data_IF_558273992351
#
_entry.id   IF_558273992351
#
_cell.length_a   1.000
_cell.length_b   1.000
_cell.length_c   1.000
_cell.angle_alpha   90.00
_cell.angle_beta   90.00
_cell.angle_gamma   90.00
#
_symmetry.space_group_name_H-M   'P 1'
#
loop_
_entity.id
_entity.type
_entity.pdbx_description
1 polymer ?
#
# COMPACT_ATOMS: atom_id res chain seq x y z
N UNK A 1 -32.16 -5.34 21.73
CA UNK A 1 -32.14 -3.95 21.10
C UNK A 1 -30.92 -3.76 20.13
N UNK A 2 -30.55 -4.13 18.85
CA UNK A 2 -29.16 -4.44 17.93
C UNK A 2 -28.75 -2.75 17.59
N UNK A 3 -29.00 -1.76 17.81
CA UNK A 3 -28.69 -0.56 18.10
C UNK A 3 -28.66 0.13 19.50
N UNK A 4 -27.85 0.82 20.01
CA UNK A 4 -27.78 1.40 21.17
C UNK A 4 -26.90 2.63 21.16
N UNK A 5 -27.22 4.10 21.93
CA UNK A 5 -26.70 5.01 21.73
C UNK A 5 -25.47 4.85 22.78
N UNK A 6 -25.57 4.09 24.13
CA UNK A 6 -25.08 3.84 25.69
C UNK A 6 -23.87 2.95 24.72
N UNK A 7 -23.96 2.02 24.05
CA UNK A 7 -22.76 1.39 23.39
C UNK A 7 -22.27 2.30 22.75
N UNK A 8 -22.63 2.51 21.64
CA UNK A 8 -21.51 3.37 20.84
C UNK A 8 -20.67 4.52 21.49
N UNK A 9 -21.59 5.16 22.55
CA UNK A 9 -20.55 5.94 23.42
C UNK A 9 -19.67 4.98 23.84
N UNK A 10 -19.44 3.77 24.42
CA UNK A 10 -18.82 3.44 24.90
C UNK A 10 -17.66 2.97 24.18
N UNK A 11 -17.67 3.32 22.91
CA UNK A 11 -16.62 3.07 22.01
C UNK A 11 -15.80 4.04 22.18
N UNK A 12 -14.30 4.00 22.74
CA UNK A 12 -13.17 4.09 22.66
C UNK A 12 -12.33 5.02 21.51
N UNK A 13 -12.64 6.03 21.01
CA UNK A 13 -12.07 6.86 20.09
C UNK A 13 -10.60 6.93 20.21
N UNK A 14 -9.63 5.75 18.91
CA UNK A 14 -8.32 6.09 19.18
C UNK A 14 -8.04 6.96 17.93
N UNK A 15 -7.66 8.15 18.36
CA UNK A 15 -6.66 9.28 17.32
C UNK A 15 -5.87 8.19 16.65
N UNK A 16 -5.89 7.91 15.83
CA UNK A 16 -4.97 7.65 14.93
C UNK A 16 -3.97 8.91 14.28
N UNK A 17 -3.12 8.90 14.20
CA UNK A 17 -2.06 9.94 13.40
C UNK A 17 -1.18 9.50 13.24
N UNK A 18 -0.98 9.45 11.29
CA UNK A 18 -0.33 8.95 10.20
C UNK A 18 0.76 10.21 9.68
N UNK A 19 1.89 10.35 9.59
CA UNK A 19 2.68 10.91 8.80
C UNK A 19 1.84 11.15 7.25
N UNK A 20 1.59 12.31 7.38
CA UNK A 20 0.68 12.84 5.75
C UNK A 20 1.99 12.95 5.06
N UNK A 21 1.28 13.15 3.36
CA UNK A 21 2.55 13.15 2.33
C UNK A 21 4.02 14.35 2.59
N UNK A 22 5.02 14.32 2.63
CA UNK A 22 6.10 15.52 2.79
C UNK A 22 7.08 14.58 3.20
N UNK A 23 8.23 15.66 3.45
CA UNK A 23 9.72 15.25 4.20
C UNK A 23 9.66 15.45 5.61
N UNK A 24 10.02 14.17 6.38
CA UNK A 24 10.10 14.24 8.04
C UNK A 24 11.25 13.60 8.36
N UNK A 25 11.38 14.81 9.67
CA UNK A 25 12.94 14.71 10.35
C UNK A 25 12.72 13.70 11.54
N UNK A 26 13.53 13.57 12.23
CA UNK A 26 13.15 13.01 13.79
C UNK A 26 12.79 11.59 13.67
N UNK A 27 12.82 10.94 12.45
CA UNK A 27 11.64 9.63 12.62
C UNK A 27 12.75 8.33 12.58
N UNK A 28 12.71 7.39 13.23
CA UNK A 28 13.05 5.95 13.65
C UNK A 28 12.25 5.16 13.16
N UNK A 29 13.06 3.95 12.15
CA UNK A 29 12.35 2.85 12.46
C UNK A 29 11.64 1.97 13.43
N UNK A 30 10.86 2.07 13.78
CA UNK A 30 10.06 0.90 14.85
C UNK A 30 9.93 -0.23 14.61
N UNK A 31 9.70 -0.92 13.75
CA UNK A 31 9.35 -2.27 13.80
C UNK A 31 9.38 -2.75 12.25
N UNK A 32 9.98 -3.92 12.23
CA UNK A 32 9.72 -4.72 10.98
C UNK A 32 8.91 -5.88 11.41
N UNK A 33 8.20 -5.98 10.17
CA UNK A 33 7.43 -7.47 9.65
C UNK A 33 7.71 -8.06 8.54
N UNK A 34 7.90 -9.36 8.45
CA UNK A 34 7.72 -10.15 7.85
C UNK A 34 6.74 -11.39 7.63
N UNK A 35 6.17 -11.34 6.25
CA UNK A 35 4.67 -12.06 6.55
C UNK A 35 4.59 -12.48 5.38
N UNK A 36 3.18 -13.21 4.92
CA UNK A 36 2.54 -13.77 4.15
C UNK A 36 0.95 -12.84 3.89
N UNK A 37 0.31 -12.37 2.91
CA UNK A 37 -1.04 -12.01 2.91
C UNK A 37 -1.85 -13.22 2.72
N UNK A 38 -3.32 -13.31 2.95
CA UNK A 38 -4.45 -13.85 2.46
C UNK A 38 -3.97 -14.72 1.40
N UNK A 39 -3.64 -14.32 0.63
CA UNK A 39 -3.22 -14.59 -0.95
C UNK A 39 -2.05 -15.48 -1.36
N UNK A 40 -1.17 -15.83 -0.25
CA UNK A 40 -0.36 -16.45 0.08
C UNK A 40 1.48 -16.21 -0.23
N UNK A 41 0.97 -14.22 -0.81
CA UNK A 41 2.16 -13.41 -1.37
C UNK A 41 3.03 -12.91 0.12
N UNK A 42 4.68 -13.33 -0.17
CA UNK A 42 5.02 -12.61 0.99
C UNK A 42 5.55 -11.19 1.34
N UNK A 43 5.87 -10.69 2.01
CA UNK A 43 6.05 -9.20 2.60
C UNK A 43 6.84 -8.94 3.35
N UNK A 44 7.47 -7.96 3.01
CA UNK A 44 8.30 -7.00 4.13
C UNK A 44 7.56 -5.57 4.05
N UNK A 45 7.05 -5.43 5.56
CA UNK A 45 6.78 -4.30 6.14
C UNK A 45 7.47 -3.44 7.04
N UNK A 46 7.68 -1.89 6.85
CA UNK A 46 8.49 -1.38 7.71
C UNK A 46 7.77 -0.33 8.56
N UNK A 47 7.64 0.06 9.63
CA UNK A 47 6.63 1.25 10.33
C UNK A 47 8.13 1.94 10.86
N UNK A 48 7.33 3.36 10.43
CA UNK A 48 8.39 4.84 10.71
C UNK A 48 7.77 5.58 12.50
N UNK A 49 8.18 6.04 12.76
CA UNK A 49 7.56 6.91 13.89
C UNK A 49 8.26 7.91 14.36
N UNK A 50 7.24 9.54 14.07
CA UNK A 50 7.86 10.55 14.27
C UNK A 50 7.97 10.44 16.33
N UNK A 51 8.90 11.64 16.68
CA UNK A 51 8.22 12.47 17.86
C UNK A 51 7.12 12.30 18.73
N UNK A 52 6.08 12.92 17.43
CA UNK A 52 5.12 13.27 18.05
C UNK A 52 4.39 12.13 18.10
N UNK A 53 4.69 10.81 17.90
CA UNK A 53 3.54 9.46 18.04
C UNK A 53 3.21 9.33 16.57
N UNK A 54 3.14 10.21 15.46
CA UNK A 54 2.64 10.02 13.77
C UNK A 54 4.26 9.03 13.23
N UNK A 55 2.89 8.29 12.62
CA UNK A 55 3.89 7.01 11.96
C UNK A 55 3.33 6.54 10.27
N UNK A 56 3.99 5.64 9.73
CA UNK A 56 3.90 5.76 8.61
C UNK A 56 4.22 3.80 8.39
N UNK A 57 3.63 3.35 7.45
CA UNK A 57 3.55 1.94 7.50
C UNK A 57 3.94 2.07 5.83
N UNK A 58 5.00 1.50 5.38
CA UNK A 58 5.37 0.97 3.93
C UNK A 58 6.17 -0.79 3.93
N UNK A 59 5.36 -1.32 2.85
CA UNK A 59 5.41 -2.56 2.49
C UNK A 59 5.60 -2.75 1.44
N UNK A 60 6.41 -3.74 1.01
CA UNK A 60 7.22 -4.05 -0.20
C UNK A 60 6.70 -5.57 -0.33
N UNK A 61 6.42 -5.86 -1.30
CA UNK A 61 5.29 -7.11 -1.83
C UNK A 61 6.52 -7.93 -3.08
N UNK A 62 6.51 -9.61 -2.50
CA UNK A 62 6.89 -9.99 -3.44
C UNK A 62 6.39 -9.78 -4.81
N UNK A 63 7.87 -9.91 -5.83
CA UNK A 63 7.47 -9.59 -7.16
C UNK A 63 7.01 -10.96 -8.07
N UNK A 64 5.42 -10.35 -8.72
CA UNK A 64 5.34 -11.30 -9.69
C UNK A 64 5.33 -11.31 -10.96
N UNK A 65 5.44 -12.18 -11.68
CA UNK A 65 5.60 -12.12 -13.22
C UNK A 65 4.52 -12.10 -13.98
N UNK A 66 4.06 -11.16 -14.72
CA UNK A 66 2.66 -11.15 -15.41
C UNK A 66 2.92 -12.15 -16.85
N UNK A 67 1.93 -13.00 -17.48
CA UNK A 67 1.97 -13.49 -19.06
C UNK A 67 2.88 -12.56 -20.19
N UNK A 68 2.81 -11.39 -19.68
CA UNK A 68 3.20 -10.49 -20.85
C UNK A 68 4.92 -9.98 -20.69
N UNK A 69 5.68 -10.59 -19.51
CA UNK A 69 6.94 -9.73 -18.85
C UNK A 69 7.46 -10.84 -19.29
N UNK A 70 8.97 -9.99 -19.44
CA UNK A 70 10.47 -11.23 -19.78
C UNK A 70 10.82 -11.31 -18.51
N UNK A 71 11.50 -12.61 -18.34
CA UNK A 71 12.52 -12.51 -17.39
C UNK A 71 13.75 -11.81 -17.28
N UNK A 72 14.24 -10.54 -17.89
CA UNK A 72 14.83 -9.64 -17.11
C UNK A 72 14.05 -8.25 -17.27
N UNK A 73 12.94 -8.80 -17.44
CA UNK A 73 11.38 -7.31 -16.98
C UNK A 73 11.69 -7.75 -15.28
N UNK A 74 11.52 -8.76 -15.24
CA UNK A 74 11.28 -9.45 -13.95
C UNK A 74 12.73 -9.48 -12.58
N UNK A 75 13.73 -9.52 -13.09
CA UNK A 75 15.05 -9.25 -13.08
C UNK A 75 15.06 -7.77 -12.34
N UNK A 76 14.66 -6.98 -13.19
CA UNK A 76 14.84 -5.54 -13.20
C UNK A 76 13.56 -5.08 -11.79
N UNK A 77 12.64 -5.37 -12.12
CA UNK A 77 11.97 -5.13 -10.58
C UNK A 77 12.50 -5.80 -9.30
N UNK A 78 13.10 -7.23 -9.38
CA UNK A 78 13.46 -7.40 -8.11
C UNK A 78 14.94 -6.75 -7.94
N UNK A 79 15.98 -6.20 -9.01
CA UNK A 79 16.78 -4.88 -8.45
C UNK A 79 16.22 -3.67 -7.97
N UNK A 80 15.42 -3.29 -8.52
CA UNK A 80 14.90 -2.00 -8.58
C UNK A 80 14.35 -1.51 -6.95
N UNK A 81 13.53 -3.25 -6.54
CA UNK A 81 13.30 -3.30 -5.09
C UNK A 81 14.40 -3.46 -3.92
N UNK A 82 15.38 -4.43 -4.31
CA UNK A 82 16.61 -4.59 -3.73
C UNK A 82 17.37 -3.27 -3.61
N UNK A 83 17.25 -2.24 -4.59
CA UNK A 83 18.00 -1.30 -4.12
C UNK A 83 17.50 -0.40 -3.32
N UNK A 84 15.95 -0.27 -3.10
CA UNK A 84 14.85 0.37 -2.18
C UNK A 84 14.77 0.36 -1.17
N UNK A 85 15.11 -1.21 -0.63
CA UNK A 85 15.74 -1.57 0.62
C UNK A 85 16.93 -1.16 0.91
N UNK A 86 17.96 -1.12 0.46
CA UNK A 86 19.33 -1.04 0.56
C UNK A 86 19.32 0.13 1.02
N UNK A 87 18.67 1.08 0.60
CA UNK A 87 18.44 2.71 0.81
C UNK A 87 18.06 2.46 2.66
N UNK A 88 17.26 2.14 3.16
CA UNK A 88 17.26 1.33 4.26
C UNK A 88 18.28 1.15 4.62
N UNK A 89 18.76 -0.06 4.18
CA UNK A 89 19.75 -0.68 5.16
C UNK A 89 21.28 0.00 5.25
N UNK A 90 21.39 1.14 3.70
CA UNK A 90 22.70 1.73 4.38
C UNK A 90 22.41 2.69 5.37
N UNK A 91 21.49 3.24 5.96
CA UNK A 91 21.30 4.14 7.13
C UNK A 91 21.74 3.68 7.87
N UNK A 92 21.87 2.11 8.57
CA UNK A 92 22.38 1.42 9.62
C UNK A 92 23.51 1.04 9.52
N UNK A 93 23.60 0.39 8.02
CA UNK A 93 25.16 -0.13 7.57
C UNK A 93 25.73 0.72 6.59
N UNK A 94 26.61 1.48 6.98
CA UNK A 94 26.77 2.57 5.57
C UNK A 94 27.74 1.96 4.86
N UNK A 95 28.86 1.31 4.96
CA UNK A 95 29.80 0.24 4.24
C UNK A 95 29.22 -0.79 3.27
N UNK A 96 29.06 -0.66 2.24
CA UNK A 96 28.49 -1.60 1.48
C UNK A 96 28.83 -2.84 1.61
N UNK A 97 30.54 -3.42 2.14
CA UNK A 97 30.31 -4.59 2.10
C UNK A 97 29.54 -5.22 3.75
N UNK A 98 28.97 -4.55 4.46
CA UNK A 98 27.88 -5.14 5.36
C UNK A 98 26.80 -5.64 4.89
N UNK A 99 26.58 -5.37 3.51
CA UNK A 99 25.09 -5.05 3.11
C UNK A 99 24.90 -6.18 1.86
N UNK A 100 25.94 -7.37 2.01
CA UNK A 100 26.31 -8.09 1.11
C UNK A 100 25.20 -9.40 0.56
N UNK A 101 24.36 -9.21 0.27
CA UNK A 101 23.09 -10.34 0.05
C UNK A 101 23.09 -11.62 -1.42
N UNK A 102 23.01 -12.64 -1.09
CA UNK A 102 22.76 -13.34 -2.45
C UNK A 102 21.98 -14.46 -2.43
N UNK A 103 21.00 -14.40 -2.81
CA UNK A 103 20.16 -15.79 -2.19
C UNK A 103 19.17 -15.83 -3.71
N UNK A 104 18.18 -17.12 -3.22
CA UNK A 104 17.05 -17.36 -4.72
C UNK A 104 15.97 -16.85 -4.42
N UNK A 105 15.70 -16.53 -3.29
CA UNK A 105 13.89 -16.33 -3.17
C UNK A 105 13.78 -14.92 -2.58
N UNK A 106 12.76 -14.09 -3.06
CA UNK A 106 12.25 -13.06 -1.73
C UNK A 106 11.89 -12.89 -0.45
N UNK A 107 12.05 -14.15 -0.17
CA UNK A 107 11.73 -15.13 1.72
C UNK A 107 12.99 -14.92 1.97
N UNK A 108 14.14 -15.75 1.36
CA UNK A 108 15.64 -15.40 2.24
C UNK A 108 15.44 -14.15 2.09
N UNK A 109 15.43 -13.02 0.72
CA UNK A 109 16.11 -11.37 0.79
C UNK A 109 15.59 -11.14 1.88
N UNK A 110 14.41 -10.78 2.26
CA UNK A 110 13.11 -10.04 3.60
C UNK A 110 13.25 -10.72 4.51
N UNK A 111 13.91 -11.72 4.96
CA UNK A 111 14.30 -12.77 6.14
C UNK A 111 15.78 -11.72 6.18
N UNK A 112 16.79 -12.00 5.48
CA UNK A 112 18.32 -11.28 5.88
C UNK A 112 17.77 -9.65 6.39
N UNK A 113 17.00 -9.23 5.40
CA UNK A 113 16.78 -7.92 5.60
C UNK A 113 16.23 -7.27 7.23
N UNK A 114 15.19 -8.25 7.41
CA UNK A 114 14.30 -7.92 8.59
C UNK A 114 15.29 -8.12 9.54
N UNK A 115 16.64 -9.73 9.82
CA UNK A 115 17.50 -9.61 10.97
C UNK A 115 18.90 -8.61 10.91
N UNK A 116 19.41 -8.21 9.63
CA UNK A 116 19.91 -7.21 9.74
C UNK A 116 19.30 -5.52 10.48
N UNK A 117 18.26 -5.69 10.29
CA UNK A 117 17.37 -4.24 10.47
C UNK A 117 17.14 -4.29 12.21
N UNK A 118 16.69 -5.39 12.54
CA UNK A 118 16.57 -5.83 14.12
C UNK A 118 17.50 -5.58 15.14
N UNK A 119 18.72 -5.83 14.60
CA UNK A 119 20.20 -5.94 15.20
C UNK A 119 20.43 -4.84 14.78
N UNK A 120 20.02 -3.53 14.31
CA UNK A 120 20.74 -2.28 14.27
C UNK A 120 20.25 -1.70 15.12
N UNK A 121 20.91 -0.23 15.19
CA UNK A 121 20.48 0.69 16.29
C UNK A 121 19.26 1.36 15.80
N UNK A 122 18.63 1.22 16.41
CA UNK A 122 17.19 1.80 16.24
C UNK A 122 16.81 2.95 16.68
N UNK A 123 17.91 3.91 17.73
CA UNK A 123 17.87 4.76 18.00
C UNK A 123 18.20 5.93 16.70
N UNK A 124 18.57 5.51 15.44
CA UNK A 124 19.21 6.02 14.79
C UNK A 124 18.04 6.84 14.02
N UNK A 125 18.46 8.36 14.33
CA UNK A 125 17.16 9.11 13.48
C UNK A 125 17.42 9.56 12.32
N UNK A 126 15.86 9.31 11.42
CA UNK A 126 16.50 9.43 10.19
C UNK A 126 15.65 10.66 9.15
N UNK A 127 15.65 11.23 8.24
CA UNK A 127 15.16 11.94 7.24
C UNK A 127 14.18 10.74 6.56
N UNK A 128 12.95 11.06 5.90
CA UNK A 128 12.37 9.97 5.11
C UNK A 128 11.21 11.08 4.39
N UNK A 129 11.28 10.55 3.01
CA UNK A 129 10.15 11.55 2.07
C UNK A 129 9.21 10.81 2.19
N UNK A 130 7.91 10.98 2.12
CA UNK A 130 6.27 10.05 2.32
C UNK A 130 6.02 11.18 1.28
N UNK A 131 5.25 9.65 0.33
CA UNK A 131 4.72 9.85 -0.95
C UNK A 131 2.96 9.41 -0.97
N UNK A 132 2.12 9.69 -1.20
CA UNK A 132 0.72 9.10 -1.55
C UNK A 132 0.82 7.86 -2.63
N UNK A 133 0.23 6.80 -2.51
CA UNK A 133 0.21 5.60 -3.94
C UNK A 133 -0.76 6.15 -4.40
N UNK A 134 -1.16 5.50 -5.70
CA UNK A 134 -2.60 5.41 -6.56
C UNK A 134 -3.87 5.52 -5.65
N UNK A 135 -3.92 4.73 -4.74
CA UNK A 135 -4.96 4.87 -3.83
C UNK A 135 -4.80 5.46 -2.52
N UNK A 136 -4.16 6.36 -2.48
CA UNK A 136 -4.04 7.78 -1.55
C UNK A 136 -3.71 6.96 -0.06
N UNK A 137 -3.13 6.19 0.05
CA UNK A 137 -2.74 5.79 1.13
C UNK A 137 -0.97 6.45 1.04
N UNK A 138 -0.12 6.74 2.13
CA UNK A 138 1.03 7.26 2.59
C UNK A 138 2.05 5.98 1.88
N UNK A 139 3.58 5.99 1.53
CA UNK A 139 4.07 5.09 1.44
C UNK A 139 5.53 5.64 1.32
N UNK A 140 6.63 5.03 1.13
CA UNK A 140 7.96 5.61 0.37
C UNK A 140 7.90 5.59 -1.14
N UNK A 141 9.01 6.76 -1.63
CA UNK A 141 8.65 6.49 -3.27
C UNK A 141 9.23 5.10 -4.17
N UNK A 142 8.27 4.60 -4.69
CA UNK A 142 8.33 3.40 -5.45
C UNK A 142 9.88 3.83 -6.37
N UNK A 143 10.86 4.49 -7.05
CA UNK A 143 11.55 4.70 -7.52
C UNK A 143 13.05 4.12 -6.68
N UNK A 144 13.92 3.65 -7.44
CA UNK A 144 14.96 3.42 -6.83
C UNK A 144 16.80 4.05 -7.03
N UNK A 145 16.38 5.42 -7.99
CA UNK A 145 17.47 5.82 -8.30
C UNK A 145 17.81 6.93 -7.65
N UNK A 146 16.42 7.35 -6.92
CA UNK A 146 17.00 8.97 -6.04
C UNK A 146 17.00 8.62 -4.47
N UNK A 147 17.03 9.13 -3.70
CA UNK A 147 17.26 9.02 -2.15
C UNK A 147 15.91 9.66 -1.89
N UNK A 148 15.46 8.81 -0.98
CA UNK A 148 13.95 8.85 -0.26
C UNK A 148 14.58 8.89 1.07
N UNK A 149 15.55 8.47 1.56
CA UNK A 149 15.46 8.05 3.49
C UNK A 149 17.43 8.28 3.55
N UNK A 150 17.39 9.32 4.61
CA UNK A 150 18.79 9.33 5.09
C UNK A 150 19.18 9.54 6.77
N UNK A 151 20.14 9.17 7.47
CA UNK A 151 20.04 9.78 8.87
C UNK A 151 20.58 11.15 9.07
N UNK A 152 20.12 11.47 9.97
CA UNK A 152 20.18 12.93 9.91
C UNK A 152 21.29 13.47 10.26
N UNK A 153 22.23 12.31 10.96
CA UNK A 153 24.17 12.54 10.64
C UNK A 153 24.30 13.38 9.26
N UNK A 154 23.37 13.26 8.27
CA UNK A 154 24.22 13.64 7.12
C UNK A 154 23.25 14.94 6.87
N UNK A 155 22.31 14.86 7.13
CA UNK A 155 21.19 16.10 7.12
C UNK A 155 21.38 17.24 8.19
N UNK A 156 22.16 16.95 9.05
CA UNK A 156 22.59 17.85 10.13
C UNK A 156 24.30 18.85 9.67
N UNK A 157 24.95 17.98 9.10
CA UNK A 157 26.28 18.03 7.91
C UNK A 157 25.63 19.27 6.60
N UNK A 158 24.21 19.27 6.61
CA UNK A 158 23.88 20.23 5.32
C UNK A 158 23.86 19.34 4.27
N UNK A 159 24.77 18.12 4.19
CA UNK A 159 24.82 17.26 2.85
C UNK A 159 23.82 16.77 2.28
N UNK A 160 22.10 16.74 2.95
CA UNK A 160 21.19 16.12 2.40
C UNK A 160 20.98 16.58 1.07
N UNK A 161 20.53 15.26 0.31
CA UNK A 161 20.30 14.89 -0.87
C UNK A 161 18.58 14.82 -1.42
N UNK A 162 17.75 14.67 -0.08
CA UNK A 162 16.51 14.70 -0.39
C UNK A 162 15.80 15.58 -0.67
N UNK A 163 15.32 15.72 -2.12
CA UNK A 163 14.39 17.04 -2.66
C UNK A 163 13.11 16.31 -3.02
N UNK A 164 12.31 17.19 -3.16
CA UNK A 164 10.93 17.36 -3.72
C UNK A 164 11.32 17.16 -5.67
N UNK A 165 10.72 15.88 -5.75
CA UNK A 165 10.63 15.69 -7.46
C UNK A 165 9.43 15.48 -8.02
N UNK A 166 9.23 16.19 -9.42
CA UNK A 166 7.88 16.21 -9.80
C UNK A 166 7.29 14.66 -9.99
N UNK A 167 7.76 13.92 -9.65
CA UNK A 167 7.10 12.36 -9.79
C UNK A 167 6.95 12.23 -8.21
N UNK A 168 6.74 12.95 -7.59
CA UNK A 168 6.48 12.53 -6.20
C UNK A 168 4.96 13.60 -5.77
N UNK A 169 4.51 12.26 -5.45
CA UNK A 169 2.78 12.56 -4.78
C UNK A 169 2.52 13.01 -4.03
N UNK A 170 2.54 14.15 -3.37
CA UNK A 170 2.15 14.92 -2.05
C UNK A 170 0.86 15.88 -1.87
N UNK A 171 0.23 15.73 -3.13
CA UNK A 171 -1.45 15.36 -3.11
C UNK A 171 -2.06 14.09 -2.74
N UNK A 172 -3.03 13.98 -2.14
CA UNK A 172 -3.59 12.88 -1.92
C UNK A 172 -4.55 12.88 -3.20
N UNK A 173 -4.46 11.94 -3.98
CA UNK A 173 -5.49 11.54 -5.48
C UNK A 173 -7.14 11.84 -4.68
N UNK A 174 -7.46 12.35 -5.85
CA UNK A 174 -8.52 13.29 -6.07
C UNK A 174 -9.31 10.97 -6.74
N UNK A 175 -9.83 9.85 -5.47
CA UNK A 175 -10.54 9.16 -6.47
C UNK A 175 -12.05 9.29 -6.81
N UNK A 176 -12.46 9.53 -8.03
CA UNK A 176 -13.83 9.58 -7.90
C UNK A 176 -14.68 8.00 -7.93
N UNK A 177 -15.78 8.29 -7.20
CA UNK A 177 -16.74 7.18 -7.03
C UNK A 177 -17.15 6.61 -8.45
N UNK A 178 -16.81 5.40 -8.55
CA UNK A 178 -17.18 4.60 -9.74
C UNK A 178 -18.90 4.71 -9.47
N UNK A 179 -19.47 5.72 -9.89
CA UNK A 179 -21.42 5.60 -9.65
C UNK A 179 -21.58 4.32 -10.68
N UNK A 180 -22.01 3.13 -10.54
CA UNK A 180 -22.42 2.11 -11.08
C UNK A 180 -23.53 2.98 -11.85
N UNK A 181 -23.65 2.96 -13.52
CA UNK A 181 -24.88 3.50 -14.27
C UNK A 181 -25.58 2.33 -14.04
N UNK A 182 -26.65 2.19 -13.03
CA UNK A 182 -27.68 1.14 -12.65
C UNK A 182 -28.70 1.77 -14.23
N UNK A 183 -28.97 0.99 -14.83
CA UNK A 183 -29.71 0.80 -16.32
C UNK A 183 -30.90 1.29 -15.63
N UNK A 184 -31.47 2.29 -15.88
CA UNK A 184 -33.29 2.62 -15.61
C UNK A 184 -33.92 1.42 -15.85
N UNK A 185 -34.71 1.03 -14.61
CA UNK A 185 -35.27 -0.16 -14.54
C UNK A 185 -36.84 -0.29 -15.95
N UNK A 186 -37.15 1.08 -15.97
CA UNK A 186 -38.07 1.92 -17.37
C UNK A 186 -37.84 1.22 -18.16
N UNK A 187 -36.53 0.57 -18.74
CA UNK A 187 -35.60 0.71 -20.01
C UNK A 187 -35.59 -0.85 -20.47
N UNK A 188 -36.32 -1.59 -19.57
CA UNK A 188 -36.44 -3.00 -20.11
C UNK A 188 -37.45 -3.17 -21.14
N UNK A 189 -36.77 -3.81 -22.45
CA UNK A 189 -37.64 -4.06 -23.76
C UNK A 189 -38.89 -4.96 -23.50
N UNK A 190 -39.50 -4.53 -22.73
CA UNK A 190 -40.58 -5.60 -22.36
C UNK A 190 -41.66 -4.55 -22.99
N UNK A 191 -41.80 -5.06 -24.30
CA UNK A 191 -43.12 -4.55 -25.25
C UNK A 191 -44.37 -5.12 -25.06
N UNK A 192 -44.77 -3.73 -24.21
CA UNK A 192 -46.33 -4.00 -23.45
C UNK A 192 -47.20 -3.36 -25.05
N UNK A 193 -47.44 -4.54 -25.59
CA UNK A 193 -48.22 -4.20 -26.56
C UNK A 193 -49.76 -3.89 -25.50
N UNK A 194 -50.67 -2.87 -26.53
CA UNK A 194 -51.68 -2.91 -25.89
C UNK A 194 -52.70 -2.69 -27.37
N UNK A 195 -53.29 -4.36 -27.43
CA UNK A 195 -54.48 -4.39 -27.96
C UNK A 195 -55.66 -4.18 -27.86
N UNK A 196 -56.91 -3.44 -28.52
CA UNK A 196 -57.83 -2.53 -27.82
C UNK A 196 -58.22 -2.35 -26.19
N UNK A 197 -57.26 -1.60 -25.62
CA UNK A 197 -57.50 -1.54 -24.52
C UNK A 197 -57.52 -2.45 -23.12
N UNK A 198 -56.84 -3.58 -22.89
CA UNK A 198 -56.77 -4.71 -22.32
C UNK A 198 -55.41 -4.56 -22.38
N UNK A 199 -54.60 -4.70 -21.13
CA UNK A 199 -53.24 -5.35 -20.92
C UNK A 199 -53.33 -7.21 -21.05
N UNK A 200 -52.96 -7.66 -21.92
CA UNK A 200 -52.62 -9.47 -22.14
C UNK A 200 -51.17 -9.16 -22.17
N UNK A 201 -51.22 -10.32 -20.95
CA UNK A 201 -49.48 -11.13 -20.79
C UNK A 201 -49.20 -12.05 -20.97
N UNK A 202 -49.03 -12.37 -22.38
CA UNK A 202 -49.00 -13.71 -22.92
C UNK A 202 -47.63 -14.71 -22.60
N UNK A 203 -47.37 -14.55 -21.42
CA UNK A 203 -46.64 -15.34 -20.43
C UNK A 203 -47.57 -16.37 -19.91
N UNK A 204 -47.99 -17.30 -20.11
CA UNK A 204 -48.99 -18.57 -19.55
C UNK A 204 -47.43 -19.66 -19.09
N UNK A 205 -47.04 -19.23 -18.33
CA UNK A 205 -46.01 -19.88 -17.03
C UNK A 205 -46.56 -19.55 -15.71
N UNK A 206 -47.50 -20.90 -15.73
CA UNK A 206 -47.78 -21.35 -14.05
C UNK A 206 -47.05 -21.44 -13.42
N UNK A 207 -47.29 -20.31 -12.32
CA UNK A 207 -45.98 -20.07 -11.00
C UNK A 207 -46.38 -21.06 -10.18
N UNK A 208 -47.07 -22.03 -10.17
CA UNK A 208 -47.12 -23.10 -8.94
C UNK A 208 -47.12 -24.63 -9.60
N UNK A 209 -45.93 -24.89 -10.69
CA UNK A 209 -45.74 -25.92 -10.79
C UNK A 209 -44.87 -26.82 -9.78
N UNK A 210 -45.79 -27.51 -8.96
CA UNK A 210 -44.89 -28.65 -7.68
C UNK A 210 -44.42 -29.98 -8.56
N UNK A 211 -43.59 -30.79 -8.38
CA UNK A 211 -42.85 -31.69 -9.09
C UNK A 211 -43.78 -33.12 -9.12
N UNK A 212 -43.24 -33.96 -9.92
CA UNK A 212 -43.31 -35.45 -10.31
C UNK A 212 -42.38 -36.01 -11.29
#
# INVERSE_FOLDING_TARGET
MIYSSQRAQAIQKKDIAYLAAGIHDNVVLESIRVDKSLNGNNFIEFKFIAKDGKFMTHTEWEPSKSDNMSDEDLQRKCDNQFARIDQILECYYPNPEDRVFNGESFKEFITWVAEKLNNADKSTLLRIKVVYNNSGYTTLPKYAKYRFIEPMTIVDKNESVIVKLNIDQFEKPVIADFEQSNPNPLLSNESFTVVDGTLDNTNNADPNGLPF
#
